data_IF_242133242521
#
_entry.id   IF_242133242521
#
_cell.length_a   1.000
_cell.length_b   1.000
_cell.length_c   1.000
_cell.angle_alpha   90.00
_cell.angle_beta   90.00
_cell.angle_gamma   90.00
#
_symmetry.space_group_name_H-M   'P 1'
#
loop_
_entity.id
_entity.type
_entity.pdbx_description
1 polymer ?
#
# COMPACT_ATOMS: atom_id res chain seq x y z
N UNK A 1 -55.46 18.28 40.99
CA UNK A 1 -54.30 18.56 40.02
C UNK A 1 -53.16 18.42 39.88
N UNK A 2 -52.80 16.76 39.97
CA UNK A 2 -51.15 16.56 40.17
C UNK A 2 -51.48 15.53 39.54
N UNK A 3 -50.92 15.15 38.48
CA UNK A 3 -50.52 14.07 37.54
C UNK A 3 -49.45 14.29 36.55
N UNK A 4 -48.42 13.27 36.45
CA UNK A 4 -47.38 13.09 35.31
C UNK A 4 -46.55 14.03 35.48
N UNK A 5 -45.63 13.93 35.74
CA UNK A 5 -44.11 14.04 36.10
C UNK A 5 -43.53 12.40 35.34
N UNK A 6 -43.65 12.01 33.95
CA UNK A 6 -43.27 10.72 33.96
C UNK A 6 -41.43 10.71 33.64
N UNK A 7 -40.86 10.99 34.86
CA UNK A 7 -39.29 10.09 34.50
C UNK A 7 -39.19 9.42 33.54
N UNK A 8 -38.68 10.20 32.42
CA UNK A 8 -37.90 9.25 31.19
C UNK A 8 -36.64 8.68 31.95
N UNK A 9 -36.38 7.59 32.39
CA UNK A 9 -35.54 6.58 32.42
C UNK A 9 -34.69 6.29 31.43
N UNK A 10 -33.73 7.62 31.86
CA UNK A 10 -32.54 7.65 30.44
C UNK A 10 -31.74 6.67 31.04
N UNK A 11 -31.75 5.41 29.75
CA UNK A 11 -30.89 4.37 29.84
C UNK A 11 -29.81 4.69 29.46
N UNK A 12 -28.45 4.73 30.74
CA UNK A 12 -27.59 4.39 30.79
C UNK A 12 -26.60 3.58 29.88
N UNK A 13 -25.26 3.82 28.71
CA UNK A 13 -25.13 3.48 28.07
C UNK A 13 -23.90 2.99 28.63
N UNK A 14 -23.63 1.57 28.89
CA UNK A 14 -22.45 1.33 29.46
C UNK A 14 -21.63 1.15 28.53
N UNK A 15 -19.95 0.74 29.11
CA UNK A 15 -18.43 1.26 28.48
C UNK A 15 -18.37 -0.15 27.52
N UNK A 16 -18.95 -1.16 27.29
CA UNK A 16 -19.48 -2.01 26.60
C UNK A 16 -19.96 -1.73 24.78
N UNK A 17 -20.71 -0.78 25.22
CA UNK A 17 -21.06 -0.16 23.81
C UNK A 17 -20.29 0.99 23.33
N UNK A 18 -18.97 1.79 23.89
CA UNK A 18 -17.80 2.02 22.92
C UNK A 18 -17.19 1.34 22.58
N UNK A 19 -16.52 -0.08 23.30
CA UNK A 19 -16.18 -1.10 22.31
C UNK A 19 -16.65 -2.14 20.98
N UNK A 20 -17.54 -2.18 21.36
CA UNK A 20 -18.91 -2.36 20.42
C UNK A 20 -18.99 -1.28 19.26
N UNK A 21 -18.78 -0.25 19.79
CA UNK A 21 -19.32 0.68 18.29
C UNK A 21 -17.82 0.73 17.66
N UNK A 22 -16.70 0.90 18.17
CA UNK A 22 -15.47 0.37 17.72
C UNK A 22 -15.42 -0.97 16.85
N UNK A 23 -15.57 -2.04 17.31
CA UNK A 23 -15.72 -3.46 16.41
C UNK A 23 -16.43 -2.94 15.55
N UNK A 24 -17.34 -2.46 15.45
CA UNK A 24 -18.19 -2.40 14.36
C UNK A 24 -18.10 -1.77 13.30
N UNK A 25 -17.75 -0.80 13.43
CA UNK A 25 -16.48 0.44 12.04
C UNK A 25 -15.56 -0.35 11.88
N UNK A 26 -14.68 -1.47 12.57
CA UNK A 26 -13.26 -1.61 12.19
C UNK A 26 -14.46 -3.28 11.12
N UNK A 27 -15.12 -4.12 11.49
CA UNK A 27 -16.16 -5.13 10.97
C UNK A 27 -16.74 -4.26 9.69
N UNK A 28 -17.67 -3.02 9.49
CA UNK A 28 -17.95 -1.83 8.36
C UNK A 28 -16.64 -1.98 7.50
N UNK A 29 -15.71 -1.52 7.81
CA UNK A 29 -14.41 -0.86 6.82
C UNK A 29 -13.61 -2.30 6.20
N UNK A 30 -13.46 -3.45 6.71
CA UNK A 30 -13.27 -4.63 6.56
C UNK A 30 -13.53 -5.37 5.23
N UNK A 31 -15.74 -5.19 5.61
CA UNK A 31 -16.13 -5.45 4.40
C UNK A 31 -15.93 -4.84 3.13
N UNK A 32 -16.32 -3.33 3.50
CA UNK A 32 -15.96 -2.90 2.62
C UNK A 32 -14.98 -2.75 1.17
N UNK A 33 -13.95 -2.88 2.25
CA UNK A 33 -12.34 -3.63 1.69
C UNK A 33 -12.87 -4.87 0.69
N UNK A 34 -13.38 -6.04 1.41
CA UNK A 34 -13.46 -7.19 0.91
C UNK A 34 -14.79 -7.27 -0.35
N UNK A 35 -15.57 -5.99 -0.49
CA UNK A 35 -16.70 -5.82 -1.43
C UNK A 35 -15.93 -5.30 -2.55
N UNK A 36 -15.03 -4.62 -1.86
CA UNK A 36 -14.14 -3.28 -3.42
C UNK A 36 -13.31 -4.56 -4.03
N UNK A 37 -12.64 -5.51 -3.43
CA UNK A 37 -12.01 -6.61 -3.84
C UNK A 37 -12.76 -7.21 -4.89
N UNK A 38 -14.00 -7.80 -4.28
CA UNK A 38 -14.85 -8.34 -4.81
C UNK A 38 -15.07 -7.96 -6.58
N UNK A 39 -15.02 -6.68 -6.25
CA UNK A 39 -16.36 -5.37 -7.38
C UNK A 39 -15.00 -5.80 -8.88
N UNK A 40 -13.23 -5.34 -8.12
CA UNK A 40 -12.37 -5.26 -9.07
C UNK A 40 -12.38 -7.06 -9.57
N UNK A 41 -12.39 -8.20 -9.09
CA UNK A 41 -12.33 -9.40 -9.18
C UNK A 41 -13.40 -9.45 -10.56
N UNK A 42 -14.67 -8.92 -10.33
CA UNK A 42 -15.34 -9.19 -11.04
C UNK A 42 -15.53 -8.82 -12.13
N UNK A 43 -15.34 -7.07 -12.44
CA UNK A 43 -15.14 -6.15 -13.47
C UNK A 43 -13.64 -6.50 -14.28
N UNK A 44 -12.62 -7.61 -13.48
CA UNK A 44 -11.36 -7.99 -14.58
C UNK A 44 -11.88 -9.42 -14.48
N UNK A 45 -13.00 -10.14 -14.80
CA UNK A 45 -13.24 -11.30 -15.21
C UNK A 45 -12.37 -11.60 -16.18
N UNK A 46 -12.81 -11.40 -17.23
CA UNK A 46 -12.18 -11.91 -18.62
C UNK A 46 -10.75 -11.43 -18.34
N UNK A 47 -9.82 -11.00 -18.27
CA UNK A 47 -8.65 -10.59 -17.76
C UNK A 47 -7.71 -11.63 -17.07
N UNK A 48 -8.78 -12.25 -15.86
CA UNK A 48 -8.55 -13.69 -15.06
C UNK A 48 -9.38 -14.87 -15.67
N UNK A 49 -9.80 -14.89 -16.34
CA UNK A 49 -9.78 -15.48 -17.74
C UNK A 49 -8.83 -15.90 -18.65
N UNK A 50 -8.36 -15.14 -19.09
CA UNK A 50 -7.11 -15.08 -20.48
C UNK A 50 -5.83 -15.57 -19.72
N UNK A 51 -5.76 -15.03 -18.32
CA UNK A 51 -4.45 -15.53 -17.81
C UNK A 51 -4.75 -17.13 -17.37
N UNK A 52 -5.05 -17.72 -17.18
CA UNK A 52 -6.15 -18.88 -16.29
C UNK A 52 -6.28 -19.16 -14.95
N UNK A 53 -6.51 -17.71 -14.34
CA UNK A 53 -6.29 -17.66 -12.90
C UNK A 53 -7.82 -18.66 -12.54
N UNK A 54 -7.37 -19.88 -11.59
CA UNK A 54 -8.79 -20.34 -10.79
C UNK A 54 -9.38 -19.94 -9.66
N UNK A 55 -10.31 -19.93 -9.59
CA UNK A 55 -11.08 -19.64 -8.96
C UNK A 55 -10.78 -20.00 -7.07
N UNK A 56 -10.25 -20.78 -6.80
CA UNK A 56 -9.41 -20.86 -5.33
C UNK A 56 -8.41 -20.22 -5.07
N UNK A 57 -7.59 -19.76 -6.52
CA UNK A 57 -6.52 -19.15 -6.00
C UNK A 57 -6.97 -17.47 -6.12
N UNK A 58 -7.83 -17.40 -6.60
CA UNK A 58 -8.96 -15.85 -6.78
C UNK A 58 -9.36 -16.02 -5.55
N UNK A 59 -10.14 -16.51 -5.06
CA UNK A 59 -10.72 -16.64 -3.18
C UNK A 59 -9.54 -16.37 -2.45
N UNK A 60 -8.07 -17.01 -2.29
CA UNK A 60 -7.10 -16.84 -1.60
C UNK A 60 -6.53 -15.39 -1.64
N UNK A 61 -6.97 -14.26 -2.42
CA UNK A 61 -6.71 -12.71 -2.34
C UNK A 61 -7.30 -12.62 -1.08
N UNK A 62 -8.26 -12.80 -0.88
CA UNK A 62 -8.95 -12.04 0.27
C UNK A 62 -8.29 -12.73 1.54
N UNK A 63 -7.55 -13.66 1.96
CA UNK A 63 -6.65 -14.35 3.39
C UNK A 63 -5.72 -13.52 2.98
N UNK A 64 -4.69 -13.24 1.94
CA UNK A 64 -3.54 -12.28 1.55
C UNK A 64 -3.84 -11.13 1.89
N UNK A 65 -4.95 -10.41 1.48
CA UNK A 65 -5.18 -9.31 1.66
C UNK A 65 -5.50 -8.79 3.35
N UNK A 66 -5.56 -9.54 3.91
CA UNK A 66 -6.08 -9.10 5.86
C UNK A 66 -5.24 -8.30 6.24
N UNK A 67 -4.05 -8.36 6.36
CA UNK A 67 -2.79 -7.82 7.24
C UNK A 67 -2.72 -6.74 6.43
N UNK A 68 -3.09 -6.29 5.57
CA UNK A 68 -3.04 -4.78 4.41
C UNK A 68 -4.21 -4.33 5.26
N UNK A 69 -5.53 -5.17 4.57
CA UNK A 69 -7.06 -4.33 5.23
C UNK A 69 -7.12 -4.39 6.47
N UNK A 70 -6.10 -5.05 7.50
CA UNK A 70 -6.29 -4.69 8.97
C UNK A 70 -5.59 -3.68 9.18
N UNK A 71 -4.35 -2.99 8.16
CA UNK A 71 -3.54 -1.36 8.63
C UNK A 71 -4.55 -1.48 8.09
N UNK A 72 -4.73 -0.97 6.76
CA UNK A 72 -5.75 0.18 6.27
C UNK A 72 -6.58 0.77 7.02
N UNK A 73 -7.75 -0.36 7.60
CA UNK A 73 -9.03 -0.39 8.74
C UNK A 73 -8.10 0.67 10.23
N UNK A 74 -7.00 0.07 10.24
CA UNK A 74 -6.40 0.90 11.61
C UNK A 74 -6.27 2.56 11.24
N UNK A 75 -5.77 2.93 10.01
CA UNK A 75 -5.69 3.77 9.43
C UNK A 75 -7.54 4.94 9.76
N UNK A 76 -7.96 4.60 9.18
CA UNK A 76 -9.46 5.20 9.45
C UNK A 76 -10.51 4.89 10.76
N UNK A 77 -9.44 3.87 11.80
CA UNK A 77 -10.07 4.05 13.35
C UNK A 77 -9.58 5.57 13.58
N UNK A 78 -8.19 5.89 13.40
CA UNK A 78 -7.49 6.55 14.51
C UNK A 78 -8.45 7.70 14.78
N UNK A 79 -9.17 8.60 13.91
CA UNK A 79 -10.32 9.29 14.37
C UNK A 79 -11.21 8.95 15.03
N UNK A 80 -12.10 8.25 14.65
CA UNK A 80 -12.87 7.20 15.52
C UNK A 80 -12.45 6.97 16.79
N UNK A 81 -11.08 6.37 16.59
CA UNK A 81 -11.18 6.15 18.24
C UNK A 81 -10.59 7.12 19.28
N UNK A 82 -10.33 7.96 18.73
CA UNK A 82 -9.83 9.26 19.61
C UNK A 82 -11.36 9.85 19.90
N UNK A 83 -12.21 9.90 19.25
CA UNK A 83 -13.54 10.70 19.00
C UNK A 83 -14.33 9.84 20.18
N UNK A 84 -14.06 8.42 20.06
CA UNK A 84 -14.83 7.71 21.56
C UNK A 84 -14.21 7.64 22.54
N UNK A 85 -12.98 7.66 22.42
CA UNK A 85 -12.23 7.93 23.96
C UNK A 85 -13.03 9.41 24.38
N UNK A 86 -12.91 10.63 23.81
CA UNK A 86 -13.72 11.94 24.55
C UNK A 86 -14.96 11.11 24.57
N UNK A 87 -16.16 10.28 24.25
CA UNK A 87 -17.18 10.05 24.67
C UNK A 87 -17.39 9.16 25.44
N UNK A 88 -16.48 8.67 26.03
CA UNK A 88 -16.08 7.95 27.36
C UNK A 88 -16.19 8.49 28.53
N UNK A 89 -15.90 10.23 28.38
CA UNK A 89 -15.51 11.04 29.34
C UNK A 89 -16.98 11.81 29.19
N UNK A 90 -17.29 12.56 27.68
CA UNK A 90 -18.95 13.55 27.35
C UNK A 90 -19.04 12.89 25.96
N UNK A 91 -20.40 12.57 26.19
CA UNK A 91 -21.46 11.89 25.01
C UNK A 91 -22.53 12.69 24.64
N UNK A 92 -22.53 13.89 23.81
CA UNK A 92 -23.09 14.79 23.34
C UNK A 92 -23.39 13.94 22.11
N UNK A 93 -24.66 14.86 21.75
CA UNK A 93 -25.31 14.44 20.09
C UNK A 93 -24.34 14.57 19.08
N UNK A 94 -24.00 15.61 18.92
CA UNK A 94 -23.12 16.19 17.80
C UNK A 94 -21.94 15.28 17.30
N UNK A 95 -20.94 14.49 18.66
CA UNK A 95 -19.94 13.78 18.04
C UNK A 95 -20.21 12.49 17.12
N UNK A 96 -21.37 12.08 17.83
CA UNK A 96 -22.36 11.22 16.99
C UNK A 96 -22.05 11.11 15.26
N UNK A 97 -22.92 13.04 15.01
CA UNK A 97 -23.08 13.48 14.12
C UNK A 97 -21.68 13.52 13.44
N UNK A 98 -20.19 14.31 14.03
CA UNK A 98 -19.24 14.02 13.75
C UNK A 98 -18.82 12.90 12.87
N UNK A 99 -19.06 11.70 13.64
CA UNK A 99 -18.41 10.68 13.13
C UNK A 99 -19.53 10.01 11.77
N UNK A 100 -20.61 10.27 12.08
CA UNK A 100 -20.87 9.62 11.10
C UNK A 100 -20.61 10.80 9.37
N UNK A 101 -20.26 11.90 9.34
CA UNK A 101 -19.93 12.94 8.80
C UNK A 101 -18.75 12.33 8.11
N UNK A 102 -17.73 12.01 9.33
CA UNK A 102 -16.26 10.98 9.03
C UNK A 102 -16.24 9.89 8.24
N UNK A 103 -17.15 8.83 8.54
CA UNK A 103 -17.33 7.68 7.81
C UNK A 103 -17.97 8.21 6.65
N UNK A 104 -18.97 9.20 6.33
CA UNK A 104 -19.72 9.54 5.19
C UNK A 104 -18.46 9.84 4.12
N UNK A 105 -17.59 10.56 4.39
CA UNK A 105 -16.36 11.23 4.10
C UNK A 105 -15.39 10.14 3.02
N UNK A 106 -14.78 9.21 4.09
CA UNK A 106 -14.40 8.10 4.10
C UNK A 106 -14.97 7.20 3.36
N UNK A 107 -16.03 6.70 3.45
CA UNK A 107 -16.76 5.53 2.17
C UNK A 107 -17.23 6.44 0.72
N UNK A 108 -17.34 8.02 0.74
CA UNK A 108 -17.14 8.61 -0.31
C UNK A 108 -15.61 8.31 -1.55
N UNK A 109 -14.60 8.94 -0.67
CA UNK A 109 -13.38 8.78 -1.10
C UNK A 109 -12.58 7.47 -1.06
N UNK A 110 -12.81 6.83 -0.62
CA UNK A 110 -12.52 4.83 -0.84
C UNK A 110 -13.16 4.44 -1.90
N UNK A 111 -14.89 4.65 -2.11
CA UNK A 111 -15.83 4.23 -3.36
C UNK A 111 -15.45 5.23 -4.41
N UNK A 112 -15.06 6.35 -4.50
CA UNK A 112 -14.25 7.37 -5.57
C UNK A 112 -13.13 6.61 -6.16
N UNK A 113 -11.92 6.40 -5.01
CA UNK A 113 -10.81 5.76 -5.15
C UNK A 113 -10.61 4.71 -6.23
N UNK A 114 -11.76 3.50 -5.76
CA UNK A 114 -11.61 2.03 -5.91
C UNK A 114 -12.63 1.86 -7.18
N UNK A 115 -13.18 2.98 -7.52
CA UNK A 115 -13.60 2.95 -9.03
C UNK A 115 -13.55 3.38 -10.29
N UNK A 116 -12.29 4.83 -9.61
CA UNK A 116 -11.48 5.30 -10.31
C UNK A 116 -10.62 4.53 -10.71
N UNK A 117 -10.14 3.21 -10.12
CA UNK A 117 -9.23 2.03 -9.78
C UNK A 117 -9.26 1.35 -10.88
N UNK A 118 -10.45 1.48 -11.31
CA UNK A 118 -11.68 0.20 -12.36
C UNK A 118 -10.95 0.56 -13.83
N UNK A 119 -11.27 1.97 -13.88
CA UNK A 119 -11.15 2.59 -15.08
C UNK A 119 -9.56 2.79 -15.91
N UNK A 120 -8.53 2.96 -15.11
CA UNK A 120 -7.19 2.88 -15.14
C UNK A 120 -6.92 1.53 -15.36
N UNK A 121 -6.92 0.53 -14.23
CA UNK A 121 -6.40 -0.73 -14.25
C UNK A 121 -6.35 -1.10 -15.85
N UNK A 122 -6.86 -1.58 -16.49
CA UNK A 122 -6.94 -2.34 -17.86
C UNK A 122 -6.27 -1.97 -18.34
N UNK A 123 -5.54 -0.90 -18.51
CA UNK A 123 -4.61 0.06 -19.21
C UNK A 123 -3.09 0.35 -18.84
N UNK A 124 -3.11 0.84 -16.81
CA UNK A 124 -1.94 0.68 -16.58
C UNK A 124 -1.07 -0.43 -15.47
N UNK A 125 -2.61 -1.36 -15.29
CA UNK A 125 -2.04 -3.05 -14.81
C UNK A 125 -1.35 -3.02 -13.51
N UNK A 126 -1.31 -1.21 -12.63
CA UNK A 126 -1.34 -0.99 -11.41
C UNK A 126 -2.19 -0.44 -10.69
N UNK A 127 -2.22 -0.83 -9.20
CA UNK A 127 -3.34 0.19 -8.60
C UNK A 127 -3.32 1.67 -8.91
N UNK A 128 -4.31 2.33 -7.95
CA UNK A 128 -4.09 3.40 -8.51
C UNK A 128 -2.76 4.50 -7.70
N UNK A 129 -1.95 5.11 -8.64
CA UNK A 129 -0.62 6.02 -7.61
C UNK A 129 -0.83 7.40 -7.58
N UNK A 130 -0.41 7.94 -6.76
CA UNK A 130 -0.07 9.33 -6.31
C UNK A 130 -0.06 10.15 -7.94
N UNK A 131 0.49 9.93 -9.16
CA UNK A 131 0.82 10.32 -10.18
C UNK A 131 -0.75 10.48 -11.17
N UNK A 132 -1.35 9.58 -10.91
CA UNK A 132 -3.02 9.62 -11.10
C UNK A 132 -3.84 11.08 -11.28
N UNK A 133 -3.01 11.87 -9.85
CA UNK A 133 -3.80 12.72 -9.74
C UNK A 133 -2.98 14.15 -10.42
N UNK A 134 -1.85 13.86 -11.04
CA UNK A 134 -1.30 15.47 -12.19
C UNK A 134 -2.13 15.44 -13.22
N UNK A 135 -2.59 13.79 -13.52
CA UNK A 135 -3.26 13.91 -14.99
C UNK A 135 -4.39 14.59 -14.80
N UNK A 136 -5.27 14.85 -13.42
CA UNK A 136 -6.19 15.52 -13.16
C UNK A 136 -6.15 17.03 -13.40
N UNK A 137 -4.70 18.15 -13.62
CA UNK A 137 -4.12 19.16 -13.76
C UNK A 137 -4.84 19.42 -15.65
N UNK A 138 -5.22 18.32 -16.13
CA UNK A 138 -5.31 18.61 -17.57
C UNK A 138 -7.09 17.44 -17.57
N UNK A 139 -8.14 17.57 -16.80
CA UNK A 139 -9.21 16.97 -17.02
C UNK A 139 -9.85 16.23 -18.67
N UNK A 140 -9.53 17.20 -19.20
CA UNK A 140 -10.15 17.05 -20.35
C UNK A 140 -9.65 16.15 -21.14
N UNK A 141 -8.21 15.65 -20.96
CA UNK A 141 -7.69 14.84 -21.78
C UNK A 141 -7.85 13.27 -20.93
N UNK A 142 -8.30 13.24 -19.66
CA UNK A 142 -8.46 12.04 -19.16
C UNK A 142 -10.01 11.47 -19.92
N UNK A 143 -11.04 12.86 -19.77
CA UNK A 143 -11.95 12.41 -20.22
C UNK A 143 -12.10 11.91 -21.83
N UNK A 144 -11.49 12.40 -22.59
CA UNK A 144 -11.29 12.24 -24.07
C UNK A 144 -10.67 10.94 -24.27
N UNK A 145 -9.89 10.69 -23.40
CA UNK A 145 -9.73 9.30 -23.42
C UNK A 145 -10.44 7.79 -22.70
N UNK A 146 -11.22 8.06 -22.27
CA UNK A 146 -12.22 7.64 -22.07
C UNK A 146 -13.57 7.04 -22.69
N UNK A 147 -14.41 6.15 -22.92
CA UNK A 147 -15.26 5.64 -24.03
C UNK A 147 -16.88 6.87 -22.94
N UNK A 148 -17.47 7.44 -23.30
CA UNK A 148 -18.59 8.50 -22.55
C UNK A 148 -19.43 7.04 -21.90
N UNK A 149 -19.71 5.69 -22.96
CA UNK A 149 -20.28 4.78 -21.99
C UNK A 149 -19.43 4.18 -21.16
N UNK A 150 -18.52 4.08 -20.86
CA UNK A 150 -17.75 3.90 -19.59
C UNK A 150 -16.88 4.29 -18.79
N UNK A 151 -17.23 5.90 -19.20
CA UNK A 151 -17.35 7.33 -17.94
C UNK A 151 -18.93 7.23 -17.09
N UNK A 152 -20.03 7.17 -17.98
CA UNK A 152 -21.17 6.93 -16.64
C UNK A 152 -21.46 5.79 -16.53
N UNK A 153 -21.14 4.21 -16.68
CA UNK A 153 -20.98 2.72 -16.39
C UNK A 153 -20.32 3.14 -15.00
N UNK A 154 -19.20 3.64 -14.99
CA UNK A 154 -18.16 3.70 -13.55
C UNK A 154 -18.70 4.52 -13.01
N UNK A 155 -19.13 6.15 -13.27
CA UNK A 155 -20.25 7.11 -12.31
C UNK A 155 -21.28 6.57 -11.53
N UNK A 156 -22.01 5.36 -12.33
CA UNK A 156 -23.37 4.51 -11.83
C UNK A 156 -22.81 3.62 -10.91
N UNK A 157 -21.71 2.85 -11.41
CA UNK A 157 -21.22 1.81 -10.12
C UNK A 157 -20.64 2.92 -8.64
N UNK A 158 -20.30 4.03 -8.75
CA UNK A 158 -19.84 4.63 -7.89
C UNK A 158 -20.98 5.25 -6.94
N UNK A 159 -22.24 5.61 -7.90
CA UNK A 159 -23.32 6.05 -7.05
C UNK A 159 -24.27 5.03 -6.67
N UNK A 160 -23.95 3.47 -7.00
CA UNK A 160 -24.44 2.79 -6.29
C UNK A 160 -23.16 2.08 -5.08
N UNK A 161 -22.35 1.81 -5.47
CA UNK A 161 -21.72 1.32 -4.57
C UNK A 161 -21.75 2.22 -3.48
N UNK A 162 -21.17 3.53 -3.61
CA UNK A 162 -21.58 4.65 -2.21
C UNK A 162 -22.59 4.52 -1.57
N UNK A 163 -23.78 4.82 -2.61
CA UNK A 163 -25.04 4.93 -1.67
C UNK A 163 -25.78 3.53 -0.77
N UNK A 164 -25.23 2.13 -1.12
CA UNK A 164 -25.83 0.96 -0.85
C UNK A 164 -24.66 0.84 0.47
N UNK A 165 -23.61 1.52 0.83
CA UNK A 165 -22.30 0.92 1.74
C UNK A 165 -22.88 1.90 2.43
N UNK A 166 -22.88 3.40 2.45
CA UNK A 166 -23.47 3.89 3.30
C UNK A 166 -24.79 3.44 4.10
N UNK A 167 -25.55 3.38 3.65
CA UNK A 167 -27.41 2.77 3.83
C UNK A 167 -26.83 1.93 4.78
N UNK A 168 -26.04 1.14 4.37
CA UNK A 168 -25.39 -0.69 5.21
C UNK A 168 -25.00 0.10 6.52
N UNK A 169 -23.82 1.31 6.09
CA UNK A 169 -23.25 1.74 7.49
C UNK A 169 -24.24 1.77 8.56
N UNK A 170 -25.41 3.26 8.01
CA UNK A 170 -26.28 3.47 9.31
C UNK A 170 -27.29 2.89 9.35
N UNK A 171 -27.44 2.01 8.77
CA UNK A 171 -28.62 0.69 9.15
C UNK A 171 -27.98 -0.55 9.88
N UNK A 172 -26.70 -0.97 10.03
CA UNK A 172 -26.30 -2.27 10.69
C UNK A 172 -25.17 -1.69 11.25
N UNK A 173 -24.05 -1.07 11.56
CA UNK A 173 -23.15 -0.78 11.97
C UNK A 173 -23.15 0.72 12.59
N UNK A 174 -23.48 1.94 12.19
CA UNK A 174 -23.51 2.71 13.20
C UNK A 174 -24.20 2.78 14.87
N UNK A 175 -23.87 3.15 15.69
CA UNK A 175 -24.77 3.53 16.45
C UNK A 175 -24.44 4.64 17.27
N UNK A 176 -25.71 5.06 17.90
CA UNK A 176 -26.14 6.11 18.59
C UNK A 176 -25.71 6.18 19.99
N UNK A 177 -24.43 6.83 20.35
CA UNK A 177 -23.79 7.04 21.46
C UNK A 177 -24.42 8.05 22.15
N UNK A 178 -25.02 8.26 23.06
CA UNK A 178 -25.57 9.04 24.14
C UNK A 178 -26.11 8.86 25.39
N UNK A 179 -25.44 9.70 26.62
CA UNK A 179 -25.81 9.31 28.19
C UNK A 179 -25.12 8.37 28.51
N UNK A 180 -23.41 7.90 27.98
CA UNK A 180 -22.69 7.11 28.10
C UNK A 180 -22.75 7.34 29.86
N UNK A 181 -22.34 6.03 30.65
CA UNK A 181 -21.99 6.11 32.06
C UNK A 181 -20.19 6.52 32.07
N UNK A 182 -19.74 7.42 32.91
CA UNK A 182 -18.93 7.71 33.14
C UNK A 182 -18.28 6.31 33.90
N UNK A 183 -16.73 5.63 33.93
CA UNK A 183 -16.49 4.74 34.15
C UNK A 183 -15.20 4.99 33.74
N UNK A 184 -14.32 5.78 34.92
CA UNK A 184 -12.96 6.52 34.82
C UNK A 184 -12.15 5.57 34.93
N UNK A 185 -12.21 3.69 35.12
CA UNK A 185 -11.64 2.55 35.12
C UNK A 185 -11.41 2.68 33.49
N UNK A 186 -12.12 2.11 32.87
CA UNK A 186 -12.50 1.40 31.85
C UNK A 186 -11.86 2.59 30.90
N UNK A 187 -12.46 3.94 31.34
CA UNK A 187 -11.87 4.94 30.06
C UNK A 187 -9.85 4.81 29.77
N UNK A 188 -9.54 4.61 31.48
CA UNK A 188 -8.05 4.81 31.60
C UNK A 188 -7.69 2.95 30.94
N UNK A 189 -8.51 2.18 30.79
CA UNK A 189 -7.77 0.72 30.44
C UNK A 189 -8.27 1.03 28.60
N UNK A 190 -9.26 1.98 28.58
CA UNK A 190 -9.52 1.96 26.89
C UNK A 190 -8.26 2.84 26.49
N UNK A 191 -7.84 4.03 27.16
CA UNK A 191 -6.72 5.03 26.80
C UNK A 191 -5.30 4.24 26.99
N UNK A 192 -5.21 3.14 27.58
CA UNK A 192 -4.03 2.56 27.71
C UNK A 192 -4.11 1.57 26.23
N UNK A 193 -4.81 0.96 26.34
CA UNK A 193 -4.59 -0.54 25.35
C UNK A 193 -4.89 -0.12 24.13
N UNK A 194 -5.86 0.40 23.90
CA UNK A 194 -6.40 0.54 22.01
C UNK A 194 -5.69 1.41 21.16
N UNK A 195 -4.53 2.57 21.80
CA UNK A 195 -3.85 3.06 21.21
C UNK A 195 -2.74 1.69 20.84
N UNK A 196 -2.47 1.06 21.79
CA UNK A 196 -1.36 0.05 21.71
C UNK A 196 -1.80 -1.12 20.63
N UNK A 197 -3.05 -1.51 20.41
CA UNK A 197 -3.43 -2.24 19.48
C UNK A 197 -3.60 -1.21 18.43
N UNK A 198 -3.83 -0.21 18.22
CA UNK A 198 -4.15 0.70 17.28
C UNK A 198 -2.50 0.68 16.37
N UNK A 199 -1.70 1.12 17.29
CA UNK A 199 -0.35 1.07 16.82
C UNK A 199 0.25 -0.22 15.99
N UNK A 200 0.07 -1.59 16.51
CA UNK A 200 0.21 -3.23 16.40
C UNK A 200 -0.54 -3.06 14.41
N UNK A 201 -1.87 -2.93 14.58
CA UNK A 201 -2.61 -2.80 13.54
C UNK A 201 -2.06 -1.78 12.31
N UNK A 202 -1.49 -0.46 12.67
CA UNK A 202 -1.37 0.14 11.65
C UNK A 202 0.08 -0.17 11.16
N UNK A 203 1.11 -0.46 12.06
CA UNK A 203 2.30 -1.74 11.21
C UNK A 203 2.11 -2.89 10.34
N UNK A 204 0.95 -3.46 11.05
CA UNK A 204 0.38 -4.66 9.94
C UNK A 204 0.72 -5.95 10.93
N UNK A 205 1.26 -5.91 12.16
CA UNK A 205 1.93 -6.60 13.15
C UNK A 205 3.09 -6.44 14.13
N UNK A 206 3.59 -7.12 14.83
CA UNK A 206 4.83 -7.09 15.31
C UNK A 206 6.04 -7.30 14.79
N UNK A 207 6.55 -7.53 13.72
CA UNK A 207 7.53 -7.48 12.95
C UNK A 207 8.09 -6.20 12.52
N UNK A 208 9.53 -6.49 12.21
CA UNK A 208 10.67 -5.96 12.76
C UNK A 208 10.57 -4.51 11.72
N UNK A 209 10.15 -4.91 10.53
CA UNK A 209 9.62 -3.45 9.21
C UNK A 209 8.07 -3.07 9.33
N UNK A 210 7.84 -2.11 9.48
CA UNK A 210 6.16 -2.08 8.93
C UNK A 210 5.66 -2.71 7.48
N UNK A 211 4.23 -3.02 7.37
CA UNK A 211 4.22 -3.72 6.29
C UNK A 211 3.92 -3.01 4.96
N UNK A 212 3.96 -3.69 3.92
CA UNK A 212 3.94 -2.64 2.54
C UNK A 212 3.47 -3.36 2.15
N UNK A 213 2.93 -2.67 0.59
CA UNK A 213 2.30 -3.71 -0.15
C UNK A 213 2.68 -4.80 -0.94
N UNK A 214 3.98 -5.76 -0.87
CA UNK A 214 4.16 -6.96 -1.30
C UNK A 214 4.09 -7.47 -0.52
N UNK A 215 3.57 -7.54 0.90
CA UNK A 215 3.12 -8.28 2.00
C UNK A 215 1.69 -9.26 1.18
N UNK A 216 1.04 -8.82 0.01
CA UNK A 216 0.09 -9.18 -0.11
C UNK A 216 0.19 -9.75 -1.58
N UNK A 217 1.58 -9.92 -2.12
CA UNK A 217 2.06 -10.85 -2.92
C UNK A 217 1.91 -12.06 -2.89
N UNK A 218 1.36 -13.08 -3.50
CA UNK A 218 0.88 -14.70 -3.57
C UNK A 218 1.11 -15.23 -4.39
N UNK A 219 0.87 -14.87 -5.73
CA UNK A 219 0.38 -15.94 -6.82
C UNK A 219 1.35 -15.22 -8.11
N UNK A 220 1.68 -16.00 -8.53
CA UNK A 220 2.36 -15.99 -10.10
C UNK A 220 1.62 -15.15 -11.16
N UNK A 221 0.14 -14.66 -10.75
CA UNK A 221 -0.79 -14.12 -11.69
C UNK A 221 -0.82 -12.48 -10.52
N UNK A 222 -0.03 -11.72 -11.73
CA UNK A 222 0.24 -10.28 -10.83
C UNK A 222 -1.06 -9.69 -10.41
N UNK A 223 -2.41 -9.81 -11.30
CA UNK A 223 -3.73 -9.39 -11.15
C UNK A 223 -3.95 -9.46 -9.60
N UNK A 224 -3.97 -11.27 -8.97
CA UNK A 224 -4.24 -11.50 -7.97
C UNK A 224 -3.28 -10.58 -6.93
N UNK A 225 -2.17 -10.56 -7.03
CA UNK A 225 -1.38 -10.00 -6.01
C UNK A 225 -2.13 -8.57 -6.33
N UNK A 226 -2.35 -7.66 -6.96
CA UNK A 226 -3.14 -6.33 -6.79
C UNK A 226 -4.07 -6.41 -6.69
N UNK A 227 -5.15 -7.39 -6.87
CA UNK A 227 -6.52 -7.55 -6.12
C UNK A 227 -6.59 -7.66 -4.43
N UNK A 228 -4.97 -8.22 -3.76
CA UNK A 228 -5.29 -8.07 -2.37
C UNK A 228 -4.49 -7.34 -1.95
N UNK A 229 -3.87 -6.11 -2.71
CA UNK A 229 -3.36 -4.77 -2.13
C UNK A 229 -4.38 -4.01 -2.17
N UNK A 230 -4.66 -3.45 -0.75
CA UNK A 230 -6.20 -2.65 -0.76
C UNK A 230 -5.37 -0.74 -1.36
N UNK A 231 -6.19 -0.52 -2.07
CA UNK A 231 -6.57 0.52 -2.45
C UNK A 231 -6.16 1.65 -2.08
N UNK A 232 -6.71 1.73 -0.67
CA UNK A 232 -6.75 2.87 0.37
C UNK A 232 -5.26 2.65 0.59
N UNK A 233 -4.74 1.87 1.31
CA UNK A 233 -2.94 1.32 1.83
C UNK A 233 -2.28 1.58 0.73
N UNK A 234 -2.37 1.53 -0.41
CA UNK A 234 -1.54 1.94 -1.52
C UNK A 234 -1.37 3.64 -1.78
N UNK A 235 -2.53 4.12 -1.96
CA UNK A 235 -2.87 5.29 -2.24
C UNK A 235 -1.93 6.19 -1.10
N UNK A 236 -2.50 5.69 0.02
CA UNK A 236 -1.35 6.61 0.99
C UNK A 236 0.12 6.01 0.92
N UNK A 237 0.68 5.16 0.92
CA UNK A 237 1.86 5.05 0.65
C UNK A 237 2.67 5.46 -0.23
N UNK A 238 1.64 5.71 -1.55
CA UNK A 238 2.31 5.99 -2.46
C UNK A 238 2.04 7.65 -2.45
N UNK A 239 1.12 8.47 -2.18
CA UNK A 239 1.68 9.88 -1.48
C UNK A 239 2.47 10.03 -0.83
N UNK A 240 3.16 9.01 0.72
CA UNK A 240 4.05 9.85 1.97
C UNK A 240 5.44 9.26 1.21
N UNK A 241 5.41 8.47 0.31
CA UNK A 241 6.79 8.46 -0.54
C UNK A 241 7.09 9.42 -1.51
N UNK A 242 6.22 10.22 -1.70
CA UNK A 242 6.69 11.16 -3.00
C UNK A 242 6.06 12.82 -2.63
N UNK A 243 5.10 12.81 -1.57
CA UNK A 243 5.39 14.26 -1.33
C UNK A 243 5.94 15.50 -1.41
N UNK A 244 7.12 15.15 -0.65
CA UNK A 244 8.64 15.69 -0.88
C UNK A 244 8.31 16.33 -2.30
N UNK A 245 8.30 15.53 -3.22
CA UNK A 245 8.93 15.86 -4.59
C UNK A 245 8.14 16.29 -5.45
N UNK A 246 6.62 16.61 -5.23
CA UNK A 246 5.53 16.99 -6.00
C UNK A 246 5.89 18.38 -6.98
N UNK A 247 5.61 18.46 -7.83
CA UNK A 247 5.75 19.10 -8.55
C UNK A 247 6.89 19.78 -9.04
N UNK A 248 7.97 19.31 -8.42
CA UNK A 248 10.03 19.32 -9.06
C UNK A 248 10.64 18.09 -9.37
N UNK A 249 11.00 18.29 -9.88
CA UNK A 249 12.18 17.38 -9.95
C UNK A 249 13.74 17.40 -9.21
N UNK A 250 13.58 16.49 -7.98
CA UNK A 250 14.85 16.72 -6.86
C UNK A 250 15.49 16.07 -7.71
N UNK A 251 16.08 15.61 -8.61
CA UNK A 251 17.18 15.79 -9.29
C UNK A 251 17.96 16.78 -10.53
N UNK A 252 17.23 17.74 -10.39
CA UNK A 252 17.73 18.86 -11.13
C UNK A 252 19.28 19.42 -10.26
N UNK A 253 19.95 18.71 -10.46
CA UNK A 253 21.43 19.37 -10.40
C UNK A 253 22.50 20.21 -11.10
N UNK A 254 22.15 19.47 -12.35
CA UNK A 254 22.68 20.05 -13.01
C UNK A 254 22.54 20.91 -14.80
N UNK A 255 22.99 21.89 -15.15
CA UNK A 255 22.54 22.10 -16.82
C UNK A 255 21.92 21.14 -17.80
N UNK A 256 20.97 21.35 -18.52
CA UNK A 256 20.62 20.10 -19.50
C UNK A 256 21.76 20.03 -20.27
N UNK A 257 23.06 21.31 -20.60
CA UNK A 257 24.09 20.58 -21.25
C UNK A 257 25.33 20.15 -20.81
N UNK A 258 25.20 19.90 -19.51
CA UNK A 258 26.13 19.19 -18.81
C UNK A 258 25.67 18.01 -18.84
N UNK A 259 24.33 17.71 -18.50
CA UNK A 259 23.64 16.25 -18.81
C UNK A 259 23.85 15.75 -19.79
N UNK A 260 23.32 16.56 -20.82
CA UNK A 260 23.30 15.78 -22.12
C UNK A 260 24.35 15.42 -22.67
N UNK A 261 25.80 16.23 -22.73
CA UNK A 261 27.47 15.96 -22.70
C UNK A 261 27.65 14.19 -21.33
N UNK A 262 27.33 14.27 -20.06
CA UNK A 262 27.73 13.41 -20.16
C UNK A 262 26.85 11.70 -19.98
N UNK A 263 25.50 12.16 -20.58
CA UNK A 263 24.76 10.84 -20.99
C UNK A 263 24.82 10.31 -22.28
N UNK A 264 25.71 11.28 -23.03
CA UNK A 264 26.19 10.47 -24.19
C UNK A 264 27.35 10.25 -24.41
N UNK A 265 28.16 10.57 -23.37
CA UNK A 265 29.56 10.15 -23.11
C UNK A 265 29.52 8.25 -22.40
N UNK A 266 29.02 8.25 -21.31
CA UNK A 266 28.19 6.96 -20.56
C UNK A 266 27.66 6.12 -21.64
N UNK A 267 26.43 6.97 -22.29
CA UNK A 267 25.94 5.49 -23.74
C UNK A 267 26.69 5.21 -24.88
N UNK A 268 28.04 6.06 -24.71
CA UNK A 268 29.20 6.06 -25.75
C UNK A 268 29.54 4.55 -26.21
N UNK A 269 28.86 3.14 -26.70
CA UNK A 269 29.25 2.19 -26.92
C UNK A 269 30.51 2.20 -27.66
N UNK A 270 31.95 2.03 -27.29
CA UNK A 270 32.80 1.77 -27.61
C UNK A 270 33.18 0.66 -28.84
N UNK A 271 32.46 -0.57 -28.06
CA UNK A 271 32.80 -1.87 -29.09
C UNK A 271 31.77 -2.65 -28.95
N UNK A 272 31.41 -3.37 -30.22
CA UNK A 272 30.07 -4.54 -30.39
C UNK A 272 30.34 -5.28 -30.08
N UNK A 273 31.28 -5.87 -29.94
CA UNK A 273 32.18 -7.08 -29.49
C UNK A 273 32.47 -6.85 -27.88
N UNK A 274 31.65 -8.38 -27.44
CA UNK A 274 31.95 -9.24 -26.18
C UNK A 274 32.92 -10.13 -26.10
N UNK A 275 34.01 -10.21 -24.89
CA UNK A 275 34.69 -10.89 -24.17
C UNK A 275 33.94 -12.43 -24.66
N UNK A 276 34.36 -13.43 -25.26
CA UNK A 276 33.67 -14.72 -24.85
C UNK A 276 34.95 -15.11 -23.76
N UNK A 277 33.95 -15.38 -22.62
CA UNK A 277 35.04 -15.63 -21.29
C UNK A 277 34.45 -17.41 -21.01
N UNK A 278 33.27 -17.89 -22.01
CA UNK A 278 32.62 -19.41 -21.93
C UNK A 278 33.11 -20.11 -22.69
N UNK A 279 33.59 -21.21 -22.44
CA UNK A 279 33.93 -22.57 -23.54
C UNK A 279 32.56 -23.41 -23.95
N UNK A 280 31.47 -22.93 -23.58
CA UNK A 280 30.27 -23.50 -23.70
C UNK A 280 28.76 -22.87 -23.97
N UNK A 281 27.99 -22.79 -25.17
CA UNK A 281 27.10 -22.11 -25.49
C UNK A 281 25.97 -21.96 -24.49
N UNK A 282 26.04 -23.22 -23.54
CA UNK A 282 24.83 -23.25 -23.08
C UNK A 282 25.27 -23.74 -20.79
N UNK A 283 25.71 -22.93 -20.34
CA UNK A 283 25.84 -22.79 -19.07
C UNK A 283 24.43 -22.95 -18.71
N UNK A 284 24.86 -23.51 -17.14
CA UNK A 284 24.20 -23.54 -16.17
C UNK A 284 24.27 -21.81 -15.25
N UNK A 285 23.18 -21.22 -15.33
CA UNK A 285 23.82 -20.13 -14.76
C UNK A 285 22.86 -20.08 -12.65
N UNK A 286 23.93 -20.36 -12.14
CA UNK A 286 23.73 -19.98 -10.96
C UNK A 286 24.02 -18.58 -10.19
N UNK A 287 23.47 -17.68 -9.65
CA UNK A 287 23.56 -16.42 -8.72
C UNK A 287 23.26 -16.56 -7.63
N UNK A 288 24.48 -16.38 -6.70
CA UNK A 288 24.50 -16.22 -5.43
C UNK A 288 24.76 -14.73 -5.09
N UNK A 289 23.90 -14.36 -3.77
CA UNK A 289 23.46 -12.58 -3.77
C UNK A 289 23.90 -13.43 -2.44
N UNK A 290 24.87 -12.13 -2.27
CA UNK A 290 25.49 -12.51 -0.42
C UNK A 290 24.94 -11.04 0.43
N UNK A 291 24.18 -11.08 1.25
CA UNK A 291 23.55 -9.79 1.76
C UNK A 291 25.29 -9.56 2.75
N UNK A 292 24.94 -8.47 2.94
CA UNK A 292 25.82 -7.19 3.48
C UNK A 292 27.60 -7.81 3.08
N UNK A 293 27.80 -8.37 2.15
CA UNK A 293 28.84 -9.18 1.86
C UNK A 293 30.42 -7.84 1.05
N UNK A 294 30.86 -7.59 1.96
CA UNK A 294 31.62 -5.97 1.08
C UNK A 294 33.34 -6.26 0.58
N UNK A 295 33.93 -5.71 0.28
CA UNK A 295 35.23 -5.92 -0.37
C UNK A 295 36.14 -6.00 1.36
N UNK A 296 35.65 -5.55 2.38
CA UNK A 296 36.99 -5.66 3.42
C UNK A 296 36.71 -7.01 4.07
N UNK A 297 35.94 -8.01 3.39
CA UNK A 297 35.98 -9.18 4.12
C UNK A 297 36.74 -10.03 2.96
N UNK A 298 37.56 -9.46 2.05
CA UNK A 298 37.95 -9.96 0.39
C UNK A 298 39.49 -10.02 0.96
N UNK A 299 40.83 -10.37 1.15
CA UNK A 299 41.87 -10.34 1.52
C UNK A 299 42.52 -9.57 0.16
N UNK A 300 42.13 -10.90 -1.06
CA UNK A 300 42.88 -9.98 -1.93
C UNK A 300 42.26 -8.94 -2.47
N UNK A 301 41.75 -8.38 -1.97
CA UNK A 301 41.29 -6.70 -2.14
C UNK A 301 41.35 -5.59 -1.20
N UNK A 302 42.31 -6.17 -0.13
CA UNK A 302 42.72 -5.52 0.92
C UNK A 302 41.81 -5.76 2.17
N UNK A 303 40.84 -6.47 2.24
CA UNK A 303 40.45 -6.99 3.48
C UNK A 303 40.86 -7.60 4.68
N UNK A 304 40.43 -7.89 5.50
CA UNK A 304 40.92 -8.51 6.47
C UNK A 304 41.51 -9.90 6.00
N UNK A 305 42.37 -10.98 6.34
CA UNK A 305 43.39 -11.76 6.17
C UNK A 305 42.24 -12.79 6.41
N UNK A 306 42.34 -13.95 5.80
CA UNK A 306 41.49 -15.48 6.37
C UNK A 306 40.32 -15.21 7.00
N UNK A 307 39.63 -13.90 6.81
CA UNK A 307 37.81 -14.46 6.81
C UNK A 307 36.93 -15.22 5.96
N UNK A 308 37.55 -15.47 4.95
CA UNK A 308 36.86 -15.97 3.23
C UNK A 308 37.51 -17.06 2.55
N UNK A 309 38.33 -17.71 3.43
CA UNK A 309 39.49 -19.09 2.65
C UNK A 309 38.85 -19.64 1.83
N UNK A 310 37.56 -19.83 1.37
CA UNK A 310 36.81 -20.73 0.30
C UNK A 310 36.60 -19.81 -0.49
N UNK A 311 36.39 -18.78 -0.48
CA UNK A 311 36.39 -17.69 -1.33
C UNK A 311 37.40 -17.46 -2.27
N UNK A 312 38.50 -17.27 -1.59
CA UNK A 312 40.01 -17.32 -2.20
C UNK A 312 40.68 -18.29 -2.51
N UNK A 313 40.02 -19.76 -2.26
CA UNK A 313 40.15 -20.78 -3.61
C UNK A 313 39.17 -20.29 -4.87
N UNK A 314 38.07 -20.05 -4.84
CA UNK A 314 37.33 -19.64 -6.09
C UNK A 314 38.23 -18.47 -7.24
N UNK A 315 38.66 -18.04 -6.08
CA UNK A 315 38.95 -16.57 -6.98
C UNK A 315 40.24 -17.45 -8.24
N UNK A 316 41.23 -18.73 -7.87
CA UNK A 316 42.33 -19.34 -8.53
C UNK A 316 41.36 -19.89 -9.87
N UNK A 317 40.17 -20.10 -9.73
CA UNK A 317 39.29 -21.13 -10.95
C UNK A 317 38.84 -19.89 -11.50
N UNK A 318 38.24 -18.55 -11.00
CA UNK A 318 37.23 -17.76 -11.53
C UNK A 318 37.97 -16.16 -11.98
N UNK A 319 36.65 -15.33 -12.05
CA UNK A 319 37.35 -14.29 -12.30
C UNK A 319 37.15 -13.45 -11.67
N UNK A 320 37.47 -12.65 -10.80
CA UNK A 320 37.31 -11.56 -9.56
C UNK A 320 37.73 -10.00 -10.56
N UNK A 321 36.23 -9.33 -9.64
CA UNK A 321 36.15 -7.84 -10.23
C UNK A 321 37.12 -7.36 -8.67
N UNK A 322 37.95 -6.33 -9.20
CA UNK A 322 38.62 -5.68 -8.08
C UNK A 322 37.97 -4.31 -8.02
N UNK A 323 37.37 -4.34 -9.15
CA UNK A 323 36.49 -2.29 -8.98
C UNK A 323 35.11 -2.36 -9.40
N UNK A 324 34.50 -3.44 -8.77
CA UNK A 324 33.10 -3.54 -8.33
C UNK A 324 32.50 -2.70 -7.54
N UNK A 325 31.69 -2.04 -7.91
CA UNK A 325 30.62 -1.02 -6.69
C UNK A 325 29.29 -1.20 -6.54
N UNK A 326 28.60 -1.30 -5.31
CA UNK A 326 27.41 -1.38 -5.82
C UNK A 326 26.28 -0.19 -6.23
N UNK A 327 25.55 -0.30 -6.88
CA UNK A 327 24.92 0.85 -7.20
C UNK A 327 24.04 2.16 -6.35
N UNK A 328 23.94 0.98 -4.67
CA UNK A 328 23.34 1.75 -3.73
C UNK A 328 23.62 0.97 -2.30
N UNK A 329 23.32 1.52 -1.08
CA UNK A 329 24.01 0.94 -0.04
C UNK A 329 22.91 -0.14 0.49
N UNK A 330 21.88 -0.15 0.04
CA UNK A 330 20.52 -1.41 0.23
C UNK A 330 20.45 -2.54 -0.28
N UNK A 331 20.08 -3.44 -0.11
CA UNK A 331 19.49 -4.77 -0.79
C UNK A 331 18.12 -4.48 -1.73
N UNK A 332 17.43 -3.71 -1.11
CA UNK A 332 15.92 -2.78 -1.80
C UNK A 332 16.76 -2.97 -3.34
N UNK A 333 17.78 -1.80 -3.14
CA UNK A 333 18.56 -1.00 -4.65
C UNK A 333 18.90 -1.91 -5.54
N UNK A 334 20.10 -2.67 -4.70
CA UNK A 334 20.52 -4.04 -5.46
C UNK A 334 19.75 -5.24 -6.49
N UNK A 335 18.63 -5.59 -5.88
CA UNK A 335 18.06 -6.12 -6.07
C UNK A 335 17.68 -5.46 -8.21
N UNK A 336 17.20 -4.44 -7.76
CA UNK A 336 16.83 -3.33 -9.21
C UNK A 336 18.12 -3.88 -9.84
N UNK A 337 19.14 -3.66 -9.34
CA UNK A 337 20.23 -3.56 -10.48
C UNK A 337 20.77 -4.82 -10.90
N UNK A 338 20.68 -5.74 -10.26
CA UNK A 338 21.11 -7.09 -10.89
C UNK A 338 20.24 -7.58 -11.31
N UNK A 339 18.88 -7.89 -11.29
CA UNK A 339 17.81 -8.19 -12.56
C UNK A 339 17.47 -7.16 -13.61
N UNK A 340 17.06 -6.68 -12.99
CA UNK A 340 16.85 -4.80 -14.40
C UNK A 340 18.20 -4.52 -15.18
N UNK A 341 19.52 -4.05 -14.91
CA UNK A 341 20.53 -3.23 -15.12
C UNK A 341 20.14 -2.24 -14.62
N UNK A 342 19.21 -1.58 -13.46
CA UNK A 342 18.48 -0.46 -13.52
C UNK A 342 19.59 0.22 -12.09
N UNK A 343 19.91 1.49 -12.40
CA UNK A 343 20.55 2.35 -11.41
C UNK A 343 19.86 2.61 -10.35
N UNK A 344 20.97 2.42 -9.14
CA UNK A 344 20.03 2.70 -7.66
C UNK A 344 19.49 4.16 -7.70
N UNK A 345 18.25 4.79 -7.43
CA UNK A 345 17.92 6.11 -7.59
C UNK A 345 18.57 6.88 -5.58
N UNK A 346 18.47 8.22 -5.55
CA UNK A 346 19.04 8.48 -4.04
C UNK A 346 17.82 8.45 -3.39
N UNK A 347 16.75 8.63 -3.44
CA UNK A 347 15.21 9.14 -2.96
C UNK A 347 14.43 7.75 -2.65
N UNK A 348 14.29 7.12 -3.60
CA UNK A 348 13.07 5.91 -3.89
C UNK A 348 13.92 5.24 -4.95
N UNK A 349 13.83 3.89 -4.04
CA UNK A 349 13.78 2.39 -4.83
C UNK A 349 12.95 2.48 -6.01
N UNK A 350 13.23 1.76 -7.27
CA UNK A 350 11.86 1.12 -7.76
C UNK A 350 11.27 -0.23 -7.56
N UNK A 351 11.94 -0.63 -6.45
CA UNK A 351 10.89 -2.24 -5.86
C UNK A 351 10.20 -1.33 -4.74
N UNK A 352 9.81 -0.59 -5.03
CA UNK A 352 8.61 0.44 -3.91
C UNK A 352 7.75 1.26 -4.67
N UNK A 353 8.17 1.29 -5.91
CA UNK A 353 7.29 1.94 -6.87
C UNK A 353 6.34 0.86 -8.18
N UNK A 354 5.38 -0.03 -7.01
CA UNK A 354 4.53 -0.89 -7.87
C UNK A 354 4.00 -0.61 -9.12
N UNK A 355 3.77 0.78 -9.81
CA UNK A 355 3.81 1.16 -11.03
C UNK A 355 4.36 1.79 -11.78
N UNK A 356 5.72 1.17 -11.64
CA UNK A 356 6.86 0.98 -12.42
C UNK A 356 6.98 -0.15 -13.18
N UNK A 357 6.75 -1.35 -12.75
CA UNK A 357 6.66 -2.79 -13.28
C UNK A 357 5.91 -3.19 -14.23
N UNK A 358 4.66 -2.73 -14.10
CA UNK A 358 3.81 -2.35 -15.28
C UNK A 358 4.15 -2.66 -16.65
#
# INVERSE_FOLDING_TARGET
MASDFKSKSINYLNMKQIISSLFRQLLFWMLLFALSRTVFLIYNFNLLRIEGVGFAEAMASYWHALHLDLSTAGYFLIFPIVLLLVQSYYSPKWLNTINKVYVFIGVFLFCLLTVAELGIYPEWKTKMPYKAFTYLTNPTEVYDTISTGLFFSLLALFVVKFTISYFVYIKVFYRNLVHVTKNYLYSAIFALIIPVLLFISLRGGVQQIPINQSASYYSHHNILNLAAVNSGFNLFISIIENYKNFGKNPYSFYSKQEVDKTIKQIFKTERDSTTMVLTTDRPNIVLLILESWSADLIESLGGEPGITPEFHQLEKEGILFTGLWATGPRSEQAMSSIFGGFPAHPISSITVQPDKFS
#
